data_IF_447458833313
#
_entry.id   IF_447458833313
#
_cell.length_a   1.000
_cell.length_b   1.000
_cell.length_c   1.000
_cell.angle_alpha   90.00
_cell.angle_beta   90.00
_cell.angle_gamma   90.00
#
_symmetry.space_group_name_H-M   'P 1'
#
loop_
_entity.id
_entity.type
_entity.pdbx_description
1 polymer ?
#
# COMPACT_ATOMS: atom_id res chain seq x y z
N UNK A 1 -16.07 -4.25 3.49
CA UNK A 1 -15.26 -5.21 2.67
C UNK A 1 -14.22 -4.83 1.96
N UNK A 2 -12.94 -4.26 2.38
CA UNK A 2 -11.95 -3.77 2.20
C UNK A 2 -10.68 -4.20 3.00
N UNK A 3 -9.29 -2.97 2.41
CA UNK A 3 -8.37 -3.20 3.45
C UNK A 3 -8.25 -1.84 4.17
N UNK A 4 -8.03 -1.89 5.77
CA UNK A 4 -7.45 -0.55 5.76
C UNK A 4 -7.25 0.79 5.10
N UNK A 5 -7.06 1.51 6.04
CA UNK A 5 -7.15 2.76 5.16
C UNK A 5 -6.77 3.76 5.95
N UNK A 6 -5.81 5.01 5.81
CA UNK A 6 -5.34 6.26 6.30
C UNK A 6 -5.02 7.35 5.69
N UNK A 7 -5.75 8.69 6.06
CA UNK A 7 -5.12 9.39 5.32
C UNK A 7 -3.52 10.17 5.71
N UNK A 8 -2.99 10.83 5.22
CA UNK A 8 -1.83 11.11 5.19
C UNK A 8 -1.46 12.77 4.54
N UNK A 9 -0.32 13.42 4.92
CA UNK A 9 -0.09 14.46 4.26
C UNK A 9 1.45 14.15 3.48
N UNK A 10 1.45 13.45 2.62
CA UNK A 10 2.64 12.77 2.11
C UNK A 10 2.91 13.19 0.35
N UNK A 11 3.60 13.36 0.06
CA UNK A 11 3.53 13.50 -2.04
C UNK A 11 4.25 12.16 -2.18
N UNK A 12 3.08 11.47 -3.27
CA UNK A 12 3.50 9.89 -3.60
C UNK A 12 4.02 10.51 -5.21
N UNK A 13 4.71 9.10 -5.79
CA UNK A 13 4.23 8.92 -7.85
C UNK A 13 3.01 9.21 -7.89
N UNK A 14 1.92 8.79 -7.45
CA UNK A 14 0.52 8.85 -7.69
C UNK A 14 0.32 9.64 -7.98
N UNK A 15 0.26 10.84 -8.13
CA UNK A 15 0.23 12.14 -8.18
C UNK A 15 0.14 12.52 -9.88
N UNK A 16 1.78 11.82 -10.03
CA UNK A 16 1.68 12.15 -11.69
C UNK A 16 1.55 10.55 -12.87
N UNK A 17 1.11 9.82 -11.90
CA UNK A 17 1.16 8.88 -12.99
C UNK A 17 -0.03 8.64 -14.02
N UNK A 18 -0.90 9.72 -14.03
CA UNK A 18 -1.59 9.68 -14.55
C UNK A 18 -3.25 8.73 -14.68
N UNK A 19 -4.10 9.21 -15.66
CA UNK A 19 -5.15 8.61 -15.47
C UNK A 19 -5.74 6.81 -16.06
N UNK A 20 -4.62 6.77 -16.59
CA UNK A 20 -3.96 5.44 -17.58
C UNK A 20 -3.91 4.06 -17.21
N UNK A 21 -3.94 4.46 -15.89
CA UNK A 21 -3.94 3.06 -15.07
C UNK A 21 -4.78 2.29 -14.11
N UNK A 22 -6.32 3.39 -13.94
CA UNK A 22 -7.34 2.65 -13.43
C UNK A 22 -7.08 3.85 -12.13
N UNK A 23 -7.90 3.02 -11.20
CA UNK A 23 -7.79 3.38 -9.42
C UNK A 23 -6.41 2.87 -8.95
N UNK A 24 -5.54 4.17 -8.28
CA UNK A 24 -4.25 4.14 -7.92
C UNK A 24 -4.68 3.65 -6.61
N UNK A 25 -3.85 2.60 -6.22
CA UNK A 25 -3.79 2.36 -4.58
C UNK A 25 -2.12 2.72 -3.78
N UNK A 26 -2.07 3.38 -2.81
CA UNK A 26 -1.03 3.56 -2.04
C UNK A 26 -0.94 1.93 -1.06
N UNK A 27 -0.26 1.01 -1.49
CA UNK A 27 -0.17 -0.06 -0.09
C UNK A 27 1.21 -0.46 -0.04
N UNK A 28 1.02 -0.71 1.46
CA UNK A 28 2.44 -1.64 1.90
C UNK A 28 2.70 -1.33 3.41
N UNK A 29 3.44 -2.20 3.97
CA UNK A 29 4.32 -2.37 5.15
C UNK A 29 4.10 -0.91 5.93
N UNK A 30 4.49 -1.30 7.49
CA UNK A 30 5.09 -0.10 8.23
C UNK A 30 4.28 1.33 8.41
N UNK A 31 4.67 2.09 8.88
CA UNK A 31 4.58 3.41 9.26
C UNK A 31 4.97 4.94 8.64
N UNK A 32 4.65 5.95 7.46
CA UNK A 32 5.02 6.59 7.07
C UNK A 32 5.11 7.74 8.21
N UNK A 33 5.03 7.55 9.19
CA UNK A 33 5.64 8.95 10.36
C UNK A 33 6.82 8.58 10.40
N UNK A 34 7.87 6.52 10.13
CA UNK A 34 9.32 6.73 10.60
C UNK A 34 9.95 6.95 9.22
N UNK A 35 9.40 7.25 8.23
CA UNK A 35 9.94 7.16 6.93
C UNK A 35 11.20 8.52 7.40
N UNK A 36 12.48 8.74 7.02
CA UNK A 36 12.89 9.37 6.98
C UNK A 36 13.77 9.88 8.47
N UNK A 37 13.53 9.20 9.23
CA UNK A 37 13.95 8.89 10.53
C UNK A 37 14.77 8.62 10.87
N UNK A 38 16.01 8.34 11.99
CA UNK A 38 16.53 7.51 12.87
C UNK A 38 16.06 6.11 13.24
N UNK A 39 15.02 6.52 13.67
CA UNK A 39 14.07 5.12 13.81
C UNK A 39 13.48 4.75 12.81
N UNK A 40 13.95 4.69 11.50
CA UNK A 40 13.42 3.87 9.94
C UNK A 40 13.04 2.38 10.01
N UNK A 41 12.39 1.82 10.53
CA UNK A 41 11.81 0.23 10.64
C UNK A 41 10.20 -0.40 10.27
N UNK A 42 10.71 -1.59 10.22
CA UNK A 42 9.13 -2.30 9.81
C UNK A 42 9.22 -3.19 10.34
N UNK A 43 8.03 -3.75 10.98
CA UNK A 43 7.76 -4.72 11.63
C UNK A 43 8.03 -6.16 11.06
N UNK A 44 8.92 -7.85 11.09
CA UNK A 44 8.88 -8.50 10.02
C UNK A 44 7.27 -9.07 9.79
N UNK A 45 6.45 -8.92 11.30
CA UNK A 45 5.40 -9.67 10.89
C UNK A 45 4.55 -9.24 9.87
N UNK A 46 4.35 -7.66 9.79
CA UNK A 46 3.83 -6.90 9.02
C UNK A 46 4.45 -7.02 7.27
N UNK A 47 5.60 -7.18 7.35
CA UNK A 47 6.36 -7.37 6.23
C UNK A 47 5.65 -8.65 5.41
N UNK A 48 5.10 -10.09 6.40
CA UNK A 48 4.53 -11.44 5.86
C UNK A 48 2.67 -11.21 5.92
N UNK A 49 2.21 -10.13 6.15
CA UNK A 49 0.83 -9.62 6.46
C UNK A 49 0.56 -8.64 4.96
N UNK A 50 1.42 -8.10 4.69
CA UNK A 50 1.57 -7.22 3.11
C UNK A 50 2.00 -8.12 2.10
N UNK A 51 2.56 -9.69 2.12
CA UNK A 51 2.40 -10.13 0.88
C UNK A 51 1.24 -10.82 0.84
N UNK A 52 0.25 -11.48 1.88
CA UNK A 52 -1.11 -11.93 2.08
C UNK A 52 -2.05 -10.58 1.08
N UNK A 53 -2.02 -9.07 1.32
CA UNK A 53 -2.50 -8.42 1.08
C UNK A 53 -2.17 -8.24 -0.44
N UNK A 54 -1.21 -8.20 -1.16
CA UNK A 54 -1.21 -8.00 -2.28
C UNK A 54 -1.52 -9.41 -2.99
N UNK A 55 -1.65 -10.87 -2.30
CA UNK A 55 -2.05 -11.84 -2.86
C UNK A 55 -3.53 -12.11 -3.15
N UNK A 56 -4.19 -11.54 -2.24
CA UNK A 56 -5.89 -11.01 -2.09
C UNK A 56 -6.30 -10.41 -2.87
N UNK A 57 -5.43 -9.76 -3.17
CA UNK A 57 -5.90 -8.32 -4.07
C UNK A 57 -5.70 -8.47 -6.17
N UNK A 58 -4.88 -9.41 -6.47
CA UNK A 58 -4.59 -10.26 -7.42
C UNK A 58 -5.58 -11.40 -7.53
N UNK A 59 -5.67 -12.11 -6.45
CA UNK A 59 -7.10 -13.23 -6.57
C UNK A 59 -8.10 -12.61 -6.66
N UNK A 60 -8.49 -11.49 -6.45
CA UNK A 60 -9.99 -10.89 -6.47
C UNK A 60 -9.99 -9.72 -8.05
N UNK A 61 -9.25 -9.68 -8.41
CA UNK A 61 -8.99 -8.79 -9.54
C UNK A 61 -9.00 -9.86 -11.08
N UNK A 62 -8.61 -11.56 -10.77
CA UNK A 62 -8.33 -12.61 -11.49
C UNK A 62 -10.38 -12.83 -11.57
N UNK A 63 -10.63 -12.72 -10.35
CA UNK A 63 -12.29 -13.23 -10.00
C UNK A 63 -13.35 -11.91 -10.03
N UNK A 64 -12.37 -11.03 -10.86
CA UNK A 64 -13.66 -9.54 -11.30
C UNK A 64 -13.75 -9.83 -12.83
N UNK A 65 -13.13 -10.16 -13.73
CA UNK A 65 -12.22 -9.99 -14.67
C UNK A 65 -13.44 -11.69 -15.37
#
# INVERSE_FOLDING_TARGET
>A
NGFPTTVVSYTTDIAVLGDGWGKPFLVGPGSVEQAHTLEERVSKRQLREAVEIYRKMVRQLLSAA
#
